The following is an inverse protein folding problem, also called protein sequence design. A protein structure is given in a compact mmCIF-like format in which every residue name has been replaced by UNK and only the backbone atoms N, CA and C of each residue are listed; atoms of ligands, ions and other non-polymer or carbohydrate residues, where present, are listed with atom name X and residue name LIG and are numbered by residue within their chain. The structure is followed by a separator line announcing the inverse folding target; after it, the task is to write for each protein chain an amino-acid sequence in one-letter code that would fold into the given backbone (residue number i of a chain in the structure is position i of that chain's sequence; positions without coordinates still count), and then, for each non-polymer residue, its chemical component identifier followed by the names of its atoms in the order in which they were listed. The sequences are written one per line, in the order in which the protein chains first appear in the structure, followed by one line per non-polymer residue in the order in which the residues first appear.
data_IF_759466238313
#
_entry.id   IF_759466238313
#
_cell.length_a   1.000
_cell.length_b   1.000
_cell.length_c   1.000
_cell.angle_alpha   90.00
_cell.angle_beta   90.00
_cell.angle_gamma   90.00
#
_symmetry.space_group_name_H-M   'P 1'
#
loop_
_entity.id
_entity.type
_entity.pdbx_description
1 polymer ?
#
# COMPACT_ATOMS: atom_id res chain seq x y z
N UNK A 1 15.06 8.62 -12.59
CA UNK A 1 15.73 7.10 -12.67
C UNK A 1 15.29 6.57 -11.55
N UNK A 2 14.47 5.70 -11.40
CA UNK A 2 14.68 5.09 -9.55
C UNK A 2 15.59 4.42 -9.64
N UNK A 3 16.13 4.49 -8.58
CA UNK A 3 17.20 3.79 -7.95
C UNK A 3 16.87 2.38 -7.37
N UNK A 4 17.52 1.56 -8.52
CA UNK A 4 16.58 -0.06 -8.11
C UNK A 4 16.49 -0.01 -6.86
N UNK A 5 17.74 -0.08 -5.99
CA UNK A 5 18.11 -0.77 -4.56
C UNK A 5 17.57 0.14 -3.37
N UNK A 6 16.75 1.28 -3.75
CA UNK A 6 16.55 2.01 -2.40
C UNK A 6 15.53 1.31 -2.24
N UNK A 7 14.82 0.47 -1.89
CA UNK A 7 14.13 -0.48 -1.33
C UNK A 7 14.73 -1.35 -1.08
N UNK A 8 15.68 -2.11 -1.55
CA UNK A 8 15.78 -3.76 -1.17
C UNK A 8 15.39 -4.98 -1.90
N UNK A 9 15.41 -5.97 -1.23
CA UNK A 9 15.14 -7.55 -2.64
C UNK A 9 13.91 -8.00 -1.26
N UNK A 10 14.27 -8.09 -0.27
CA UNK A 10 13.32 -8.54 0.90
C UNK A 10 12.40 -7.59 1.14
N UNK A 11 11.29 -8.60 1.28
CA UNK A 11 9.75 -8.40 1.52
C UNK A 11 9.87 -6.96 2.76
N UNK A 12 8.87 -5.88 2.82
CA UNK A 12 8.82 -5.20 3.93
C UNK A 12 8.08 -5.64 4.89
N UNK A 13 8.83 -4.59 6.11
CA UNK A 13 8.28 -4.99 7.78
C UNK A 13 7.00 -5.04 7.46
N UNK A 14 5.92 -4.26 6.86
CA UNK A 14 4.71 -3.94 6.61
C UNK A 14 4.42 -5.19 5.91
N UNK A 15 4.53 -5.88 4.85
CA UNK A 15 4.28 -7.21 4.12
C UNK A 15 4.54 -8.35 5.31
N UNK A 16 5.47 -8.64 6.52
CA UNK A 16 5.75 -9.58 7.25
C UNK A 16 4.81 -9.25 7.96
N UNK A 17 4.19 -8.55 8.57
CA UNK A 17 3.54 -7.62 9.55
C UNK A 17 2.16 -8.75 8.89
N UNK A 18 1.36 -7.84 7.85
CA UNK A 18 0.37 -8.14 6.50
C UNK A 18 -0.05 -9.81 6.78
N UNK A 19 1.15 -10.70 6.29
CA UNK A 19 1.15 -12.08 6.00
C UNK A 19 0.59 -12.64 7.22
N UNK A 20 0.76 -12.51 8.57
CA UNK A 20 0.36 -12.87 9.80
C UNK A 20 -1.12 -12.53 10.10
N UNK A 21 -1.77 -11.39 9.90
CA UNK A 21 -2.93 -10.93 9.71
C UNK A 21 -3.63 -11.34 9.28
N UNK A 22 -3.05 -11.65 7.60
CA UNK A 22 -4.06 -12.37 6.74
C UNK A 22 -4.13 -13.94 6.92
N UNK A 23 -3.27 -14.65 7.84
CA UNK A 23 -3.55 -15.69 7.87
C UNK A 23 -4.37 -15.93 9.19
N UNK A 24 -4.36 -15.45 9.86
CA UNK A 24 -5.39 -15.08 11.15
C UNK A 24 -7.34 -14.84 10.26
N UNK A 25 -7.16 -14.13 9.01
CA UNK A 25 -8.52 -13.79 9.04
C UNK A 25 -8.79 -14.95 7.44
N UNK A 26 -7.84 -15.78 7.29
CA UNK A 26 -7.89 -16.29 6.30
C UNK A 26 -8.21 -16.33 5.23
N UNK A 27 -7.46 -14.61 4.75
CA UNK A 27 -6.97 -14.15 3.31
C UNK A 27 -6.65 -15.17 2.59
N UNK A 28 -6.88 -15.14 1.26
CA UNK A 28 -6.82 -15.86 -0.04
C UNK A 28 -6.39 -15.01 -0.77
N UNK A 29 -7.17 -13.88 -1.20
CA UNK A 29 -7.41 -12.93 -2.09
C UNK A 29 -6.90 -11.90 -2.19
N UNK A 30 -5.90 -10.89 -2.61
CA UNK A 30 -5.07 -9.87 -2.41
C UNK A 30 -5.47 -8.39 -3.31
N UNK A 31 -5.57 -7.25 -3.14
CA UNK A 31 -5.18 -6.50 -4.59
C UNK A 31 -4.07 -5.69 -3.89
N UNK A 32 -2.69 -5.80 -4.37
CA UNK A 32 -1.88 -5.01 -3.61
C UNK A 32 -1.99 -3.41 -4.48
N UNK A 33 -1.58 -2.61 -4.06
CA UNK A 33 -1.85 -0.88 -4.72
C UNK A 33 -0.29 -0.35 -4.17
N UNK A 34 0.32 0.02 -5.72
CA UNK A 34 1.67 0.85 -5.76
C UNK A 34 2.56 -0.80 -5.39
N UNK A 35 2.57 -1.94 -6.45
CA UNK A 35 3.28 -2.96 -6.04
C UNK A 35 5.04 -2.56 -5.98
N UNK A 36 5.23 -1.37 -6.75
CA UNK A 36 6.23 -1.25 -7.44
C UNK A 36 7.44 -1.97 -7.81
N UNK A 37 8.42 -2.36 -7.84
CA UNK A 37 9.21 -3.48 -8.07
C UNK A 37 8.76 -5.33 -7.73
N UNK A 38 7.71 -4.69 -6.73
CA UNK A 38 7.04 -6.47 -7.01
C UNK A 38 7.37 -7.22 -5.52
N UNK A 39 8.35 -6.68 -4.49
CA UNK A 39 9.00 -7.43 -3.52
C UNK A 39 7.98 -7.78 -2.55
N UNK A 40 6.84 -7.45 -2.39
CA UNK A 40 5.42 -7.26 -1.12
C UNK A 40 4.81 -8.34 -2.24
N UNK A 41 4.57 -8.29 -3.44
CA UNK A 41 3.27 -9.38 -4.22
C UNK A 41 4.24 -10.64 -4.21
N UNK A 42 5.82 -10.73 -4.56
CA UNK A 42 6.35 -12.23 -4.35
C UNK A 42 6.38 -12.93 -3.32
N UNK A 43 6.49 -11.69 -2.24
CA UNK A 43 6.75 -12.52 -0.62
C UNK A 43 5.25 -13.10 -0.61
N UNK A 44 3.83 -12.38 -0.90
CA UNK A 44 2.52 -12.60 -0.66
C UNK A 44 2.58 -13.49 -1.27
N UNK A 45 3.39 -14.13 -2.90
CA UNK A 45 2.84 -15.20 -4.33
C UNK A 45 3.48 -16.57 -3.34
N UNK A 46 4.35 -16.64 -3.04
CA UNK A 46 5.25 -17.49 -1.96
C UNK A 46 5.26 -17.72 -0.76
N UNK A 47 3.63 -17.15 -0.47
CA UNK A 47 3.27 -18.10 0.98
C UNK A 47 1.65 -18.29 0.94
N UNK A 48 1.13 -18.32 -0.83
CA UNK A 48 -0.08 -18.89 -1.43
C UNK A 48 -0.82 -17.92 -0.89
N UNK A 49 -0.72 -16.62 -1.30
CA UNK A 49 -1.79 -15.37 -1.41
C UNK A 49 -1.85 -15.22 -2.85
N UNK A 50 -3.09 -15.35 -3.27
CA UNK A 50 -3.04 -14.70 -4.97
C UNK A 50 -3.37 -13.28 -5.08
N UNK A 51 -2.32 -12.80 -5.48
CA UNK A 51 -2.48 -11.35 -5.77
C UNK A 51 -2.61 -10.52 -6.99
N UNK A 52 -3.34 -9.39 -7.15
CA UNK A 52 -3.62 -8.67 -8.34
C UNK A 52 -2.48 -7.19 -7.50
N UNK A 53 -1.16 -7.31 -8.10
CA UNK A 53 -0.43 -5.99 -8.17
C UNK A 53 -1.00 -4.87 -8.66
N UNK A 54 -0.95 -3.74 -8.25
CA UNK A 54 -1.40 -2.49 -9.24
C UNK A 54 -0.32 -1.84 -9.19
N UNK A 55 0.18 -0.84 -10.04
CA UNK A 55 1.36 -0.13 -10.71
C UNK A 55 1.01 0.61 -11.62
N UNK A 56 1.23 2.02 -11.48
CA UNK A 56 0.90 3.14 -12.87
C UNK A 56 2.47 3.03 -13.46
N UNK A 57 3.31 2.40 -13.37
CA UNK A 57 4.26 2.73 -13.69
C UNK A 57 4.97 0.92 -14.62
N UNK A 58 4.97 1.79 -15.84
CA UNK A 58 5.37 0.31 -16.67
C UNK A 58 6.50 -0.63 -16.70
N UNK A 59 8.02 0.45 -15.95
CA UNK A 59 8.84 -0.27 -15.86
C UNK A 59 8.60 -1.18 -14.39
N UNK A 60 8.08 -0.77 -13.26
CA UNK A 60 7.64 -2.06 -12.42
C UNK A 60 6.88 -2.95 -12.93
N UNK A 61 5.82 -2.66 -13.61
CA UNK A 61 5.20 -4.04 -13.60
C UNK A 61 6.35 -4.92 -14.93
N UNK A 62 6.61 -4.31 -15.82
CA UNK A 62 8.17 -5.05 -16.29
C UNK A 62 8.79 -6.39 -15.61
N UNK A 63 9.56 -5.24 -14.57
CA UNK A 63 10.09 -5.72 -13.31
C UNK A 63 9.31 -6.81 -12.81
N UNK A 64 8.23 -6.67 -12.11
CA UNK A 64 7.62 -7.55 -11.35
C UNK A 64 7.01 -8.98 -12.78
N UNK A 65 6.51 -8.75 -13.59
CA UNK A 65 6.61 -10.00 -14.66
C UNK A 65 7.53 -10.33 -14.89
N UNK A 66 9.13 -10.06 -14.98
CA UNK A 66 10.25 -11.03 -14.88
C UNK A 66 10.49 -11.95 -13.74
N UNK A 67 10.42 -11.89 -12.64
CA UNK A 67 10.34 -12.05 -11.17
C UNK A 67 9.13 -13.56 -10.94
N UNK A 68 8.02 -12.02 -11.47
CA UNK A 68 6.82 -13.56 -11.59
C UNK A 68 7.71 -15.25 -12.30
N UNK A 69 7.64 -14.73 -13.63
CA UNK A 69 8.32 -15.72 -14.28
C UNK A 69 9.07 -16.78 -13.81
N UNK A 70 10.62 -15.79 -13.01
CA UNK A 70 11.60 -16.67 -12.80
C UNK A 70 11.57 -16.89 -11.18
N UNK A 71 10.25 -17.10 -10.38
CA UNK A 71 10.05 -17.87 -9.64
C UNK A 71 9.00 -18.61 -9.51
N UNK A 72 7.73 -19.05 -10.84
CA UNK A 72 7.05 -19.61 -11.07
C UNK A 72 5.76 -19.51 -10.61
N UNK A 73 5.56 -17.99 -10.49
CA UNK A 73 4.17 -17.24 -9.48
C UNK A 73 3.84 -17.25 -10.74
N UNK A 74 3.35 -17.19 -12.06
CA UNK A 74 2.76 -16.77 -12.80
C UNK A 74 1.36 -16.99 -12.73
N UNK A 75 0.76 -18.20 -12.06
CA UNK A 75 -0.19 -18.63 -11.33
C UNK A 75 -1.62 -18.34 -10.14
N UNK A 76 -0.20 -17.35 -9.73
CA UNK A 76 -0.79 -16.80 -8.44
C UNK A 76 -0.50 -15.28 -8.39
N UNK A 77 0.15 -14.75 -9.17
CA UNK A 77 0.16 -13.16 -9.32
C UNK A 77 0.05 -12.64 -10.51
N UNK A 78 -1.10 -11.56 -10.42
CA UNK A 78 -1.49 -11.48 -11.79
C UNK A 78 -1.13 -9.96 -11.41
N UNK A 79 -0.67 -8.88 -12.81
CA UNK A 79 -0.10 -7.79 -12.50
C UNK A 79 -1.17 -6.65 -13.21
N UNK A 80 -1.30 -5.39 -13.20
CA UNK A 80 -1.68 -4.76 -13.93
C UNK A 80 -1.35 -3.00 -13.91
N UNK A 81 -0.78 -2.41 -15.31
CA UNK A 81 -0.78 -1.21 -15.11
C UNK A 81 -1.85 -0.25 -14.95
N UNK A 82 -1.95 0.37 -14.01
CA UNK A 82 -3.39 0.81 -13.49
C UNK A 82 -2.63 2.39 -12.30
N UNK A 83 -3.57 3.52 -12.60
CA UNK A 83 -3.48 4.43 -11.77
C UNK A 83 -4.65 4.61 -11.01
N UNK A 84 -4.30 4.63 -9.27
CA UNK A 84 -5.03 4.32 -8.53
C UNK A 84 -6.21 5.39 -8.04
N UNK A 85 -5.98 6.33 -9.44
CA UNK A 85 -7.02 7.71 -9.15
C UNK A 85 -8.29 7.21 -9.99
N UNK A 86 -8.17 6.47 -10.87
CA UNK A 86 -9.47 5.49 -11.26
C UNK A 86 -10.41 4.62 -10.27
N UNK A 87 -11.25 4.43 -11.13
CA UNK A 87 -12.03 3.34 -10.59
C UNK A 87 -11.39 2.13 -10.22
N UNK A 88 -11.44 1.39 -9.59
CA UNK A 88 -10.55 -0.03 -9.25
C UNK A 88 -11.05 -1.16 -9.76
N UNK A 89 -10.37 -1.87 -10.95
CA UNK A 89 -10.49 -3.14 -11.90
C UNK A 89 -11.30 -4.05 -11.12
N UNK A 90 -12.11 -4.13 -10.15
CA UNK A 90 -12.54 -4.83 -9.20
C UNK A 90 -13.67 -5.17 -9.09
N UNK A 91 -15.10 -6.08 -9.19
CA UNK A 91 -16.19 -5.64 -8.82
C UNK A 91 -16.44 -5.45 -7.56
N UNK A 92 -17.67 -5.02 -7.13
CA UNK A 92 -18.00 -4.96 -5.51
C UNK A 92 -17.93 -6.35 -4.76
N UNK A 93 -17.50 -6.01 -4.06
CA UNK A 93 -17.35 -7.07 -2.87
C UNK A 93 -16.56 -8.45 -3.49
N UNK A 94 -15.54 -8.50 -3.91
CA UNK A 94 -14.55 -9.22 -5.04
C UNK A 94 -13.79 -9.97 -4.09
N UNK A 95 -12.79 -9.11 -3.46
CA UNK A 95 -11.74 -9.26 -2.71
C UNK A 95 -11.96 -9.49 -1.22
N UNK A 96 -10.29 -10.08 -0.76
CA UNK A 96 -10.90 -10.80 0.76
C UNK A 96 -9.63 -8.99 1.45
N UNK A 97 -8.80 -8.63 0.65
CA UNK A 97 -7.89 -8.11 1.34
C UNK A 97 -7.30 -6.98 0.61
N UNK A 98 -7.05 -5.38 0.62
CA UNK A 98 -5.93 -4.98 0.11
C UNK A 98 -4.87 -4.58 0.59
N UNK A 99 -3.91 -4.63 0.37
CA UNK A 99 -2.48 -4.19 0.78
C UNK A 99 -1.64 -3.00 -0.30
N UNK A 100 -1.23 -1.61 0.78
CA UNK A 100 -0.13 -1.10 0.32
C UNK A 100 0.69 -0.29 1.22
N UNK A 101 1.95 -0.24 0.52
CA UNK A 101 3.38 -0.07 1.57
C UNK A 101 3.58 0.99 1.15
N UNK A 102 3.25 2.28 1.40
CA UNK A 102 4.04 3.61 1.28
C UNK A 102 3.03 4.71 -0.10
N UNK A 103 2.17 3.93 -0.30
CA UNK A 103 1.56 4.52 -1.45
C UNK A 103 1.08 5.92 -1.15
N UNK A 104 0.25 5.46 -0.30
CA UNK A 104 -1.17 7.42 0.70
C UNK A 104 0.27 7.92 0.95
N UNK A 105 1.26 7.85 1.18
CA UNK A 105 2.09 9.17 1.18
C UNK A 105 2.82 9.51 -0.02
N UNK A 106 2.30 8.92 -1.09
CA UNK A 106 2.80 9.14 -2.51
C UNK A 106 2.14 11.35 -2.15
N UNK A 107 2.30 11.88 -3.79
CA UNK A 107 1.56 13.11 -3.98
C UNK A 107 -0.02 12.63 -4.43
N UNK A 108 -0.75 12.33 -3.57
CA UNK A 108 -2.19 11.97 -3.22
C UNK A 108 -2.74 13.12 -2.36
N UNK A 109 -3.49 14.09 -3.14
CA UNK A 109 -4.13 14.92 -2.41
C UNK A 109 -5.28 14.17 -1.12
N UNK A 110 -6.03 14.87 0.19
CA UNK A 110 -6.71 14.18 0.54
C UNK A 110 -8.00 13.65 0.01
N UNK A 111 -8.61 14.48 -1.44
CA UNK A 111 -9.73 14.18 -2.27
C UNK A 111 -9.18 12.62 -3.02
N UNK A 112 -7.95 12.46 -3.55
CA UNK A 112 -7.45 11.32 -4.06
C UNK A 112 -7.53 10.34 -2.97
N UNK A 113 -7.38 10.52 -1.93
CA UNK A 113 -7.20 9.41 -0.83
C UNK A 113 -8.47 8.78 -0.21
N UNK A 114 -9.70 9.85 -0.26
CA UNK A 114 -10.77 9.51 0.12
C UNK A 114 -11.83 9.15 -1.42
N UNK A 115 -10.96 9.20 -2.19
CA UNK A 115 -11.80 8.21 -3.46
C UNK A 115 -11.29 7.23 -3.67
N UNK A 116 -9.77 7.08 -3.13
CA UNK A 116 -9.42 5.40 -3.16
C UNK A 116 -9.78 4.81 -2.22
N UNK A 117 -9.66 5.39 -0.94
CA UNK A 117 -10.78 4.62 0.02
C UNK A 117 -12.09 4.11 0.10
N UNK A 118 -12.46 4.67 -0.59
CA UNK A 118 -13.88 4.42 -0.93
C UNK A 118 -14.44 3.54 -2.45
N UNK A 119 -13.33 3.58 -2.69
CA UNK A 119 -13.14 2.39 -3.83
C UNK A 119 -12.78 1.08 -3.51
N UNK A 120 -11.96 0.95 -2.58
CA UNK A 120 -10.96 0.49 -1.56
C UNK A 120 -12.33 -0.85 -0.88
N UNK A 121 -13.37 0.31 -0.56
CA UNK A 121 -14.46 -0.10 0.46
C UNK A 121 -15.21 -1.15 -0.61
N UNK A 122 -15.54 0.06 -1.77
CA UNK A 122 -16.37 -0.90 -2.66
C UNK A 122 -16.10 -2.38 -2.83
N UNK A 123 -15.17 -2.82 -3.46
CA UNK A 123 -14.47 -4.12 -3.89
C UNK A 123 -14.26 -4.91 -2.71
N UNK A 124 -13.71 -4.91 -1.47
CA UNK A 124 -13.66 -5.47 -0.44
C UNK A 124 -15.19 -6.21 -0.01
N UNK A 125 -15.07 -7.41 -0.10
CA UNK A 125 -16.06 -8.42 1.31
C UNK A 125 -16.50 -7.84 2.05
N UNK A 126 -17.62 -7.88 2.84
CA UNK A 126 -18.04 -7.52 3.87
C UNK A 126 -17.00 -8.37 4.87
N UNK A 127 -16.73 -7.60 5.98
CA UNK A 127 -15.52 -7.80 6.99
C UNK A 127 -13.89 -7.74 6.33
N UNK A 128 -13.81 -7.43 5.13
CA UNK A 128 -12.55 -7.73 4.12
C UNK A 128 -11.53 -6.55 5.11
N UNK A 129 -10.12 -6.86 4.70
CA UNK A 129 -9.25 -6.44 5.55
C UNK A 129 -8.84 -5.21 4.34
N UNK A 130 -8.58 -3.70 4.93
CA UNK A 130 -7.27 -2.91 4.32
C UNK A 130 -6.17 -2.61 4.87
N UNK A 131 -5.22 -2.99 4.74
CA UNK A 131 -3.75 -2.81 5.53
C UNK A 131 -3.21 -1.75 4.50
N UNK A 132 -2.85 -0.33 4.81
CA UNK A 132 -1.48 0.06 4.78
C UNK A 132 -0.45 0.80 5.58
N UNK A 133 0.42 1.66 4.88
CA UNK A 133 1.57 2.23 5.68
C UNK A 133 1.52 3.83 5.43
N UNK A 134 1.84 4.42 6.03
CA UNK A 134 1.50 6.47 5.96
C UNK A 134 3.22 6.62 6.62
N UNK A 135 3.57 7.58 6.17
CA UNK A 135 4.73 8.59 6.90
C UNK A 135 3.52 9.44 7.95
N UNK A 136 4.12 9.10 9.26
CA UNK A 136 3.81 9.93 10.68
C UNK A 136 4.10 11.23 10.04
N UNK A 137 3.12 11.92 10.98
CA UNK A 137 3.79 13.68 11.76
C UNK A 137 4.92 13.66 12.62
N UNK A 138 5.06 12.50 12.95
CA UNK A 138 6.15 12.15 14.40
C UNK A 138 7.76 12.23 13.73
N UNK A 139 7.55 11.77 12.04
CA UNK A 139 8.60 11.53 11.17
C UNK A 139 9.35 12.79 10.86
N UNK A 140 10.78 12.90 11.24
CA UNK A 140 11.78 14.19 11.06
C UNK A 140 11.58 14.55 9.26
N UNK A 141 11.45 14.37 8.56
CA UNK A 141 11.44 14.88 7.17
C UNK A 141 9.53 15.49 7.20
N UNK A 142 8.97 15.45 8.21
CA UNK A 142 7.55 16.22 8.56
C UNK A 142 7.87 17.76 8.77
N UNK A 143 7.36 18.92 7.89
CA UNK A 143 7.33 20.03 7.57
C UNK A 143 8.76 20.52 7.00
N UNK A 144 9.49 19.83 6.73
CA UNK A 144 10.96 20.29 6.08
C UNK A 144 10.49 20.63 4.48
N UNK A 145 11.56 21.21 4.30
CA UNK A 145 11.67 21.27 2.45
C UNK A 145 10.37 22.28 2.39
N UNK A 146 9.32 22.37 0.71
CA UNK A 146 8.40 23.05 0.38
C UNK A 146 7.45 22.53 0.70
N UNK A 147 5.96 23.28 1.09
CA UNK A 147 4.66 23.04 2.03
C UNK A 147 4.23 23.09 0.13
N UNK A 148 3.39 21.73 0.05
CA UNK A 148 2.91 21.96 -1.54
C UNK A 148 1.32 21.83 -0.79
N UNK A 149 0.63 22.35 0.62
CA UNK A 149 -1.11 22.22 0.70
C UNK A 149 -0.99 20.79 1.52
N UNK A 150 -2.27 20.85 2.80
CA UNK A 150 -2.11 19.96 3.45
C UNK A 150 -1.34 19.46 4.19
N UNK A 151 -1.10 17.98 4.32
CA UNK A 151 0.68 17.96 4.85
C UNK A 151 1.29 17.19 3.92
N UNK A 152 1.23 17.75 2.60
CA UNK A 152 2.22 17.39 1.70
C UNK A 152 3.85 18.39 1.76
N UNK A 153 4.25 17.95 1.57
CA UNK A 153 5.91 18.40 1.62
C UNK A 153 6.97 18.32 0.80
N UNK A 154 7.20 18.91 -0.31
CA UNK A 154 8.58 18.57 -1.09
C UNK A 154 10.00 18.26 -0.72
N UNK A 155 10.38 17.69 -0.57
CA UNK A 155 12.25 17.48 -0.41
C UNK A 155 13.17 17.13 -1.26
N UNK A 156 13.70 17.82 -1.80
CA UNK A 156 14.82 17.36 -3.26
C UNK A 156 14.07 16.45 -4.04
N UNK A 157 12.78 17.24 -4.49
CA UNK A 157 12.16 17.15 -5.33
C UNK A 157 11.34 15.90 -5.24
N UNK A 158 10.75 15.36 -3.70
CA UNK A 158 9.94 14.16 -3.94
C UNK A 158 8.97 14.80 -2.63
N UNK A 159 7.93 14.65 -3.31
CA UNK A 159 6.29 14.96 -2.42
C UNK A 159 6.49 14.14 -1.71
N UNK A 160 6.23 14.21 -0.52
CA UNK A 160 5.49 13.19 0.47
C UNK A 160 4.15 13.62 1.42
N UNK A 161 3.41 12.51 1.66
CA UNK A 161 2.29 13.22 2.43
C UNK A 161 2.36 12.43 3.84
N UNK A 162 2.05 13.53 4.98
CA UNK A 162 2.46 13.12 6.10
C UNK A 162 1.04 12.90 6.48
N UNK A 163 0.91 11.84 7.87
CA UNK A 163 -0.60 11.37 8.44
C UNK A 163 -0.64 12.07 9.82
N UNK A 164 -1.04 12.18 10.44
CA UNK A 164 -1.57 12.76 11.88
C UNK A 164 -2.62 11.00 12.56
N UNK A 165 -2.47 11.15 13.71
CA UNK A 165 -3.80 9.68 13.92
C UNK A 165 -5.33 10.37 13.47
N UNK A 166 -5.48 11.39 13.56
CA UNK A 166 -6.56 11.93 13.36
C UNK A 166 -6.94 12.13 11.82
N UNK A 167 -6.08 12.27 10.83
CA UNK A 167 -6.22 12.33 9.73
C UNK A 167 -6.15 10.46 9.40
N UNK A 168 -5.72 9.94 9.97
CA UNK A 168 -5.93 7.98 9.77
C UNK A 168 -7.54 8.09 9.76
N UNK A 169 -8.00 8.16 11.07
CA UNK A 169 -9.22 8.36 11.48
C UNK A 169 -10.52 8.94 10.60
N UNK A 170 -9.92 9.78 10.40
CA UNK A 170 -11.05 10.60 8.75
C UNK A 170 -11.35 10.11 7.58
N UNK A 171 -10.03 9.48 7.23
CA UNK A 171 -9.58 8.60 5.95
C UNK A 171 -10.37 6.93 6.58
N UNK A 172 -10.67 6.53 7.53
CA UNK A 172 -11.57 5.30 8.29
C UNK A 172 -13.05 4.79 7.78
N UNK A 173 -13.45 5.92 6.99
CA UNK A 173 -14.99 6.23 6.41
C UNK A 173 -15.23 4.90 5.87
N UNK A 174 -16.17 4.05 6.38
CA UNK A 174 -17.10 3.09 6.03
C UNK A 174 -16.06 1.33 6.51
N UNK A 175 -14.84 1.76 7.68
CA UNK A 175 -14.28 0.76 8.27
C UNK A 175 -14.23 1.15 9.80
N UNK A 176 -14.19 -0.47 10.00
CA UNK A 176 -13.67 -0.23 12.08
C UNK A 176 -11.89 -0.45 11.74
N UNK A 177 -11.40 0.83 12.75
CA UNK A 177 -9.95 1.03 12.59
C UNK A 177 -9.82 -0.39 13.79
N UNK A 178 -8.91 -1.71 13.16
CA UNK A 178 -8.41 -2.50 14.42
C UNK A 178 -7.00 -2.39 14.96
N UNK A 179 -6.21 -1.47 14.06
CA UNK A 179 -5.12 -1.24 15.03
C UNK A 179 -4.43 0.12 13.85
N UNK A 180 -3.96 0.76 14.95
CA UNK A 180 -2.89 2.00 14.36
C UNK A 180 -1.19 2.05 14.81
N UNK A 181 -0.71 1.18 14.73
CA UNK A 181 0.71 0.88 15.23
C UNK A 181 1.90 1.63 14.32
N UNK A 182 2.63 2.18 15.29
CA UNK A 182 3.87 3.08 14.67
C UNK A 182 5.05 1.67 15.03
N UNK A 183 5.89 2.08 13.84
CA UNK A 183 7.32 1.65 13.74
C UNK A 183 8.53 2.68 12.38
N UNK A 184 9.51 1.95 12.25
CA UNK A 184 10.16 2.50 11.69
C UNK A 184 10.98 1.50 10.70
N UNK A 185 11.39 2.39 9.77
CA UNK A 185 11.65 1.62 8.54
C UNK A 185 13.16 2.43 7.79
N UNK A 186 14.09 1.67 7.79
CA UNK A 186 15.20 1.80 6.19
C UNK A 186 15.93 2.71 7.63
N UNK A 187 17.26 2.54 6.63
CA UNK A 187 18.94 3.32 7.27
C UNK A 187 18.67 4.34 7.56
N UNK A 188 17.59 5.26 7.16
CA UNK A 188 17.28 6.90 7.78
C UNK A 188 15.82 6.29 8.73
N UNK A 189 15.84 6.55 9.88
CA UNK A 189 14.53 5.65 10.29
C UNK A 189 13.19 6.27 9.84
N UNK A 190 12.71 6.27 8.91
CA UNK A 190 11.12 7.11 8.57
C UNK A 190 10.70 6.50 9.57
N UNK A 191 9.72 6.93 10.59
CA UNK A 191 8.55 7.11 11.49
C UNK A 191 6.88 6.71 10.19
N UNK A 192 6.72 5.62 10.74
CA UNK A 192 5.49 5.19 10.03
C UNK A 192 4.01 4.76 10.61
N UNK A 193 2.97 4.98 10.19
CA UNK A 193 1.89 3.76 10.87
C UNK A 193 1.51 2.95 10.04
N UNK A 194 1.38 1.91 10.31
CA UNK A 194 0.74 0.34 9.97
C UNK A 194 -0.67 0.68 10.34
N UNK A 195 -1.40 0.83 9.70
CA UNK A 195 -2.76 0.54 9.55
C UNK A 195 -3.60 -0.55 9.32
N UNK A 196 -4.70 -1.31 9.86
CA UNK A 196 -5.63 -2.46 9.85
C UNK A 196 -6.97 -1.86 10.41
N UNK A 197 -7.49 -1.67 9.11
CA UNK A 197 -8.78 -1.53 9.04
C UNK A 197 -9.87 -2.75 8.38
N UNK A 198 -10.86 -3.00 8.64
CA UNK A 198 -11.92 -3.86 8.38
C UNK A 198 -13.12 -3.10 8.00
N UNK A 199 -13.63 -3.93 6.64
CA UNK A 199 -15.17 -3.49 6.40
C UNK A 199 -16.05 -3.41 7.07
N UNK A 200 -16.73 -2.63 7.62
CA UNK A 200 -18.05 -2.78 8.34
C UNK A 200 -19.11 -3.49 7.06
#
# INVERSE_FOLDING_TARGET
SSKPEMFGLDPSSAAKKALKIFSDYKIKNIVELGAGLGRDSLYFGKNSINVYSLDYSPSAIASINIKIQSNNLSKIITTKLFDIRKKLPFEDNSVDACFSHMLYCMALTNEDLQSLNNEICRILKPQGINIYTVRSTDDGDYRQGIHRGEDLYENQGFIVHFFSKKKIDNLSLGFENISITSFEEGSFPRKLYFVVNKKI
#
